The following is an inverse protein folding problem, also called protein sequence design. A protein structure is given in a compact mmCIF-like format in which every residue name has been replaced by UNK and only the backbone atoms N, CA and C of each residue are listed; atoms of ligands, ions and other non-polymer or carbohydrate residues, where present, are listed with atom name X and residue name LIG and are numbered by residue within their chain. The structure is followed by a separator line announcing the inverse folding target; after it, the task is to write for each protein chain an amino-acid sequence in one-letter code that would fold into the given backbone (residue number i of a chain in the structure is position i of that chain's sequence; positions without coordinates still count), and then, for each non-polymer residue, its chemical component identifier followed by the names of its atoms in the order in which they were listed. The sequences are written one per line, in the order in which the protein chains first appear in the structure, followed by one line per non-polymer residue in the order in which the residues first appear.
data_IF_517582638725
#
_entry.id   IF_517582638725
#
_cell.length_a   1.000
_cell.length_b   1.000
_cell.length_c   1.000
_cell.angle_alpha   90.00
_cell.angle_beta   90.00
_cell.angle_gamma   90.00
#
_symmetry.space_group_name_H-M   'P 1'
#
loop_
_entity.id
_entity.type
_entity.pdbx_description
1 polymer ?
#
# COMPACT_ATOMS: atom_id res chain seq x y z
N UNK A 1 12.83 6.08 -16.28
CA UNK A 1 12.13 5.70 -15.10
C UNK A 1 12.69 4.82 -14.00
N UNK A 2 12.21 4.78 -13.24
CA UNK A 2 13.09 4.00 -11.64
C UNK A 2 11.69 3.07 -11.57
N UNK A 3 12.20 1.91 -11.85
CA UNK A 3 11.73 0.49 -11.68
C UNK A 3 11.23 0.17 -9.79
N UNK A 4 10.70 0.44 -9.45
CA UNK A 4 10.44 0.55 -8.07
C UNK A 4 10.89 -1.17 -7.26
N UNK A 5 11.63 -1.34 -6.68
CA UNK A 5 12.10 -2.58 -6.09
C UNK A 5 11.03 -3.45 -6.47
N UNK A 6 10.98 -4.38 -7.04
CA UNK A 6 10.06 -5.83 -6.73
C UNK A 6 10.48 -6.93 -6.25
N UNK A 7 9.49 -6.43 -4.64
CA UNK A 7 9.66 -7.85 -3.81
C UNK A 7 8.71 -9.22 -4.66
N UNK A 8 9.82 -9.85 -4.67
CA UNK A 8 9.03 -11.42 -5.53
C UNK A 8 7.84 -11.97 -4.31
N UNK A 9 7.12 -12.06 -4.75
CA UNK A 9 5.73 -12.78 -4.26
C UNK A 9 5.58 -14.28 -4.39
N UNK A 10 5.61 -15.09 -3.87
CA UNK A 10 4.37 -16.16 -4.08
C UNK A 10 2.98 -16.10 -3.40
N UNK A 11 2.05 -15.28 -4.23
CA UNK A 11 0.98 -15.21 -3.94
C UNK A 11 -0.37 -16.83 -3.08
N UNK A 12 0.37 -17.55 -3.60
CA UNK A 12 0.24 -19.29 -2.97
C UNK A 12 0.74 -19.39 -1.78
N UNK A 13 1.20 -18.58 -1.51
CA UNK A 13 2.19 -18.52 0.19
C UNK A 13 1.59 -17.86 0.94
N UNK A 14 0.82 -17.51 1.76
CA UNK A 14 0.80 -16.39 2.61
C UNK A 14 1.41 -15.57 3.25
N UNK A 15 2.22 -16.44 3.90
CA UNK A 15 3.31 -15.87 4.37
C UNK A 15 4.26 -14.61 3.59
N UNK A 16 4.65 -15.40 2.33
CA UNK A 16 5.38 -15.10 1.36
C UNK A 16 4.41 -13.64 1.06
N UNK A 17 3.37 -13.56 0.69
CA UNK A 17 2.66 -12.27 0.63
C UNK A 17 2.50 -11.39 1.45
N UNK A 18 2.30 -11.57 3.16
CA UNK A 18 2.14 -10.79 3.95
C UNK A 18 3.33 -10.31 4.34
N UNK A 19 4.69 -10.70 4.94
CA UNK A 19 6.06 -10.26 4.61
C UNK A 19 6.43 -9.81 3.68
N UNK A 20 6.28 -9.46 2.24
CA UNK A 20 6.21 -8.73 1.17
C UNK A 20 5.76 -7.45 1.32
N UNK A 21 4.53 -7.29 1.85
CA UNK A 21 3.18 -6.05 2.14
C UNK A 21 4.19 -6.03 3.57
N UNK A 22 4.39 -5.76 4.21
CA UNK A 22 4.75 -5.51 5.31
C UNK A 22 6.43 -4.65 5.22
N UNK A 23 7.13 -5.51 4.23
CA UNK A 23 8.18 -4.94 4.16
C UNK A 23 8.00 -3.34 3.31
N UNK A 24 6.86 -3.54 2.28
CA UNK A 24 6.76 -2.62 0.95
C UNK A 24 6.33 -1.15 1.97
N UNK A 25 5.56 -1.89 3.28
CA UNK A 25 5.08 -0.74 4.34
C UNK A 25 5.83 -0.13 5.02
N UNK A 26 6.82 -0.33 5.21
CA UNK A 26 7.93 0.08 5.53
C UNK A 26 8.98 1.35 4.78
N UNK A 27 8.42 1.56 3.54
CA UNK A 27 8.97 2.91 2.92
C UNK A 27 7.72 4.07 3.22
N UNK A 28 6.74 3.84 3.96
CA UNK A 28 5.86 5.06 3.92
C UNK A 28 6.34 5.49 5.34
N UNK A 29 7.08 4.84 6.10
CA UNK A 29 7.89 5.58 7.54
C UNK A 29 8.57 6.47 6.68
N UNK A 30 9.69 6.38 6.03
CA UNK A 30 10.06 6.97 5.20
C UNK A 30 9.80 8.10 4.96
N UNK A 31 8.51 8.21 3.35
CA UNK A 31 8.15 9.09 2.96
C UNK A 31 7.09 9.74 4.39
N UNK A 32 6.38 9.67 5.23
CA UNK A 32 6.20 10.36 6.45
C UNK A 32 7.44 11.17 6.97
N UNK A 33 8.71 10.13 7.68
CA UNK A 33 9.85 11.13 7.93
C UNK A 33 9.94 12.62 7.46
N UNK A 34 10.32 12.16 5.54
CA UNK A 34 10.66 13.52 4.51
C UNK A 34 9.38 14.39 4.69
N UNK A 35 7.83 14.24 5.03
CA UNK A 35 6.67 14.95 5.10
C UNK A 35 6.52 15.73 6.41
N UNK A 36 7.78 15.19 7.22
CA UNK A 36 7.76 16.00 8.76
C UNK A 36 8.87 16.71 8.24
N UNK A 37 10.07 16.33 7.93
CA UNK A 37 11.70 17.04 7.85
C UNK A 37 11.39 18.70 6.26
N UNK A 38 10.87 18.02 5.33
CA UNK A 38 11.20 18.76 4.21
C UNK A 38 10.26 20.11 4.37
N UNK A 39 8.55 19.73 5.12
CA UNK A 39 7.73 20.86 4.69
C UNK A 39 8.79 21.98 6.06
N UNK A 40 8.73 23.44 5.53
CA UNK A 40 9.36 24.37 6.35
C UNK A 40 8.16 24.54 7.29
N UNK A 41 8.63 24.67 8.85
CA UNK A 41 7.73 25.66 9.33
C UNK A 41 7.84 27.11 8.89
N UNK A 42 6.23 27.65 9.02
CA UNK A 42 6.04 28.74 8.23
C UNK A 42 7.10 30.34 8.55
N UNK A 43 8.32 30.12 9.55
CA UNK A 43 8.76 30.91 9.90
C UNK A 43 10.42 30.77 9.28
N UNK A 44 10.45 29.63 8.17
CA UNK A 44 11.46 29.38 7.41
C UNK A 44 11.16 29.24 6.15
N UNK A 45 9.95 29.35 5.78
CA UNK A 45 9.08 28.84 4.39
C UNK A 45 9.04 30.25 3.49
N UNK A 46 10.18 30.64 2.57
CA UNK A 46 10.25 31.54 1.86
C UNK A 46 8.70 31.94 1.19
N UNK A 47 8.67 30.88 0.79
CA UNK A 47 6.97 30.71 0.12
C UNK A 47 6.26 29.64 -0.10
N UNK A 48 5.14 29.83 -0.20
CA UNK A 48 3.69 28.76 -0.31
C UNK A 48 4.11 28.40 -1.11
N UNK A 49 4.65 27.92 -2.27
CA UNK A 49 5.08 27.27 -3.55
C UNK A 49 5.66 26.61 -3.56
N UNK A 50 6.72 27.09 -2.61
CA UNK A 50 7.62 25.11 -1.81
C UNK A 50 6.94 24.23 -1.43
N UNK A 51 6.01 24.68 -0.49
CA UNK A 51 4.89 24.15 0.26
C UNK A 51 4.29 23.23 -0.28
N UNK A 52 3.54 23.81 -1.23
CA UNK A 52 2.68 23.25 -2.11
C UNK A 52 3.53 22.47 -2.87
N UNK A 53 4.31 21.98 -3.43
CA UNK A 53 5.31 21.45 -4.40
C UNK A 53 5.82 20.58 -3.71
N UNK A 54 6.16 20.81 -2.58
CA UNK A 54 6.68 19.41 -1.70
C UNK A 54 5.66 18.52 -1.22
N UNK A 55 4.04 19.14 -0.94
CA UNK A 55 3.23 18.11 -0.47
C UNK A 55 2.68 17.47 -1.38
N UNK A 56 2.82 17.85 -2.94
CA UNK A 56 2.41 17.65 -4.27
C UNK A 56 3.18 16.22 -4.63
N UNK A 57 4.92 16.58 -4.34
CA UNK A 57 5.99 15.36 -4.71
C UNK A 57 5.59 14.17 -3.57
N UNK A 58 5.34 14.63 -2.31
CA UNK A 58 5.32 13.30 -1.44
C UNK A 58 4.00 12.51 -1.47
N UNK A 59 3.11 13.15 -1.44
CA UNK A 59 1.59 12.98 -1.88
C UNK A 59 1.81 11.43 -3.19
N UNK A 60 1.98 11.87 -4.34
CA UNK A 60 2.38 11.13 -5.16
C UNK A 60 3.55 10.06 -5.00
N UNK A 61 4.21 10.16 -3.60
CA UNK A 61 5.33 9.20 -3.73
C UNK A 61 4.21 8.15 -2.26
N UNK A 62 3.39 8.62 -1.67
CA UNK A 62 2.73 7.81 -1.03
C UNK A 62 1.57 6.77 -1.78
N UNK A 63 1.33 7.74 -3.34
CA UNK A 63 0.06 6.73 -4.25
C UNK A 63 0.85 6.09 -4.64
N UNK A 64 2.58 6.38 -5.16
CA UNK A 64 2.91 4.87 -6.12
C UNK A 64 3.46 4.49 -4.66
N UNK A 65 3.58 4.09 -4.15
CA UNK A 65 3.63 2.92 -2.89
C UNK A 65 2.25 2.18 -2.55
N UNK A 66 0.83 2.76 -2.52
CA UNK A 66 -0.16 2.42 -2.15
C UNK A 66 -0.33 1.57 -3.17
N UNK A 67 -0.25 2.03 -4.92
CA UNK A 67 -0.42 1.74 -5.96
C UNK A 67 0.45 0.11 -6.24
N UNK A 68 1.50 0.16 -5.66
CA UNK A 68 1.93 -1.09 -5.29
C UNK A 68 2.23 -1.97 -4.61
N UNK A 69 1.15 -1.68 -3.59
CA UNK A 69 0.84 -2.95 -2.98
C UNK A 69 -0.34 -3.42 -3.19
N UNK A 70 -1.23 -2.19 -3.43
CA UNK A 70 -2.64 -2.62 -3.97
C UNK A 70 -2.22 -3.82 -5.15
N UNK A 71 -1.41 -3.21 -6.06
CA UNK A 71 -1.34 -4.36 -7.12
C UNK A 71 -1.06 -5.78 -6.83
N UNK A 72 -0.17 -5.91 -5.63
CA UNK A 72 0.33 -7.16 -5.21
C UNK A 72 -0.96 -8.19 -4.46
N UNK A 73 -1.80 -7.09 -3.66
CA UNK A 73 -3.22 -7.54 -3.68
C UNK A 73 -4.06 -7.95 -4.39
N UNK A 74 -4.08 -7.33 -5.31
CA UNK A 74 -5.01 -7.50 -6.56
C UNK A 74 -4.60 -9.00 -7.09
N UNK A 75 -3.36 -8.67 -7.44
CA UNK A 75 -3.10 -10.19 -8.22
C UNK A 75 -3.25 -11.19 -7.29
N UNK A 76 -2.90 -11.10 -6.20
CA UNK A 76 -3.19 -12.39 -5.59
C UNK A 76 -4.51 -12.96 -4.99
N UNK A 77 -4.88 -11.97 -4.84
CA UNK A 77 -6.37 -12.41 -4.84
C UNK A 77 -6.96 -13.09 -6.65
N UNK A 78 -6.54 -12.63 -7.73
CA UNK A 78 -6.98 -13.03 -8.68
C UNK A 78 -6.41 -14.11 -8.80
N UNK A 79 -4.96 -14.62 -8.47
CA UNK A 79 -4.23 -15.72 -8.24
C UNK A 79 -5.04 -17.14 -7.94
N UNK A 80 -5.39 -16.63 -7.00
CA UNK A 80 -5.88 -17.44 -5.56
C UNK A 80 -7.57 -17.88 -6.38
N UNK A 81 -8.23 -17.10 -7.13
CA UNK A 81 -9.59 -17.49 -7.30
C UNK A 81 -9.03 -18.11 -8.47
N UNK A 82 -8.25 -18.16 -9.62
CA UNK A 82 -7.96 -18.87 -10.56
C UNK A 82 -7.98 -20.35 -10.37
N UNK A 83 -6.89 -20.22 -9.09
CA UNK A 83 -6.74 -21.77 -9.00
C UNK A 83 -7.68 -21.95 -8.16
N UNK A 84 -8.90 -21.46 -7.37
CA UNK A 84 -9.78 -22.21 -6.53
C UNK A 84 -11.25 -22.78 -7.58
N UNK A 85 -10.83 -21.62 -8.82
CA UNK A 85 -12.18 -22.55 -10.14
C UNK A 85 -11.38 -23.47 -10.78
N UNK A 86 -10.06 -23.74 -11.02
CA UNK A 86 -9.20 -24.39 -11.84
C UNK A 86 -9.66 -25.66 -10.74
N UNK A 87 -9.20 -25.61 -9.70
CA UNK A 87 -9.30 -26.90 -8.31
C UNK A 87 -10.96 -27.96 -8.38
N UNK A 88 -11.96 -26.45 -8.57
CA UNK A 88 -13.57 -26.78 -7.79
C UNK A 88 -13.73 -27.40 -9.48
N UNK A 89 -13.26 -27.17 -10.25
CA UNK A 89 -13.81 -27.55 -12.19
C UNK A 89 -12.74 -29.14 -12.05
N UNK A 90 -12.30 -29.59 -11.29
CA UNK A 90 -11.60 -30.92 -11.15
C UNK A 90 -12.35 -31.62 -10.15
N UNK A 91 -12.97 -31.66 -9.36
CA UNK A 91 -13.62 -32.19 -8.27
C UNK A 91 -12.57 -32.54 -6.91
N UNK A 92 -11.99 -31.14 -6.60
CA UNK A 92 -10.84 -31.62 -5.73
C UNK A 92 -11.52 -31.76 -4.49
N UNK A 93 -10.74 -32.39 -3.53
CA UNK A 93 -11.75 -32.62 -2.24
C UNK A 93 -11.85 -31.09 -1.68
N UNK A 94 -13.24 -31.17 -0.52
CA UNK A 94 -12.93 -29.83 -0.09
C UNK A 94 -12.06 -29.39 0.83
N UNK A 95 -11.19 -30.21 1.40
CA UNK A 95 -10.30 -29.53 2.69
C UNK A 95 -9.21 -28.98 1.57
N UNK A 96 -8.77 -29.31 0.14
CA UNK A 96 -7.75 -27.80 -0.37
C UNK A 96 -8.56 -26.86 -1.00
N UNK A 97 -10.00 -26.71 -1.56
CA UNK A 97 -10.60 -26.00 -1.72
C UNK A 97 -11.01 -25.03 -0.87
N UNK A 98 -11.12 -25.52 0.81
CA UNK A 98 -11.29 -24.61 1.84
C UNK A 98 -9.68 -24.03 1.80
N UNK A 99 -8.77 -24.61 2.03
CA UNK A 99 -7.44 -23.77 2.37
C UNK A 99 -7.24 -22.83 1.17
N UNK A 100 -7.89 -22.76 0.04
CA UNK A 100 -7.59 -21.51 -0.89
C UNK A 100 -8.70 -20.51 -0.56
N UNK A 101 -10.29 -20.66 -0.26
CA UNK A 101 -10.71 -20.02 0.38
C UNK A 101 -10.20 -19.23 1.65
N UNK A 102 -9.15 -19.77 2.86
CA UNK A 102 -8.78 -19.83 3.61
C UNK A 102 -7.59 -18.35 3.34
N UNK A 103 -7.02 -18.68 2.39
CA UNK A 103 -6.38 -17.67 1.62
C UNK A 103 -6.44 -16.04 1.01
N UNK A 104 -7.84 -16.99 0.55
CA UNK A 104 -8.52 -15.44 -0.41
C UNK A 104 -9.15 -14.52 0.79
N UNK A 105 -9.33 -15.11 1.99
CA UNK A 105 -10.27 -14.63 3.08
C UNK A 105 -8.91 -13.79 3.63
N UNK A 106 -8.29 -14.29 3.81
CA UNK A 106 -6.85 -13.22 4.54
C UNK A 106 -5.98 -12.47 3.81
N UNK A 107 -6.29 -12.71 2.19
CA UNK A 107 -5.79 -11.74 1.63
C UNK A 107 -6.41 -10.49 1.60
N UNK A 108 -8.50 -10.41 1.42
CA UNK A 108 -9.34 -9.54 1.59
C UNK A 108 -9.24 -9.00 2.81
N UNK A 109 -8.59 -9.20 4.03
CA UNK A 109 -7.90 -8.97 5.26
C UNK A 109 -6.91 -7.63 4.74
N UNK A 110 -5.86 -8.12 4.64
CA UNK A 110 -4.98 -7.47 3.90
C UNK A 110 -5.41 -5.73 2.98
N UNK A 111 -6.51 -6.10 2.25
CA UNK A 111 -6.88 -5.43 1.63
C UNK A 111 -7.45 -3.63 2.37
N UNK A 112 -8.45 -4.12 3.25
CA UNK A 112 -9.32 -3.77 4.12
C UNK A 112 -8.08 -2.74 4.96
N UNK A 113 -7.22 -3.67 5.66
CA UNK A 113 -5.76 -2.79 6.00
C UNK A 113 -5.16 -1.78 5.21
N UNK A 114 -5.11 -2.26 4.20
CA UNK A 114 -4.52 -0.95 3.40
C UNK A 114 -5.24 0.08 2.97
N UNK A 115 -6.63 0.33 2.80
CA UNK A 115 -7.69 0.65 3.09
C UNK A 115 -7.23 2.04 4.59
N UNK A 116 -7.58 0.92 5.20
CA UNK A 116 -6.86 1.90 6.20
C UNK A 116 -5.92 2.91 6.58
N UNK A 117 -4.97 2.19 5.83
CA UNK A 117 -3.47 2.98 5.88
C UNK A 117 -3.33 3.76 4.66
N UNK A 118 -4.28 3.43 4.17
CA UNK A 118 -4.72 4.65 2.88
C UNK A 118 -5.19 6.14 3.80
N UNK A 119 -6.70 5.97 4.23
CA UNK A 119 -6.93 6.79 5.11
C UNK A 119 -6.30 7.52 5.99
N UNK A 120 -5.74 7.02 6.82
CA UNK A 120 -4.27 7.80 7.53
C UNK A 120 -3.36 8.24 7.05
N UNK A 121 -2.75 8.09 6.04
CA UNK A 121 -1.89 8.54 5.21
C UNK A 121 -2.60 10.06 4.78
N UNK A 122 -3.99 9.65 4.09
CA UNK A 122 -4.58 10.86 3.57
C UNK A 122 -4.63 12.27 4.25
N UNK A 123 -5.05 11.37 5.72
CA UNK A 123 -5.03 12.48 6.89
C UNK A 123 -4.00 12.94 7.52
N UNK A 124 -2.83 12.60 7.91
CA UNK A 124 -1.87 12.95 8.31
C UNK A 124 -1.32 13.92 6.70
N UNK A 125 -1.58 13.58 5.78
CA UNK A 125 -1.17 14.46 4.57
C UNK A 125 -1.50 15.88 4.51
N UNK A 126 -3.32 15.95 4.34
CA UNK A 126 -4.13 16.82 4.80
C UNK A 126 -3.71 17.72 5.83
N UNK A 127 -3.17 17.13 7.22
CA UNK A 127 -3.35 17.93 8.18
C UNK A 127 -1.75 18.95 8.32
N UNK A 128 -0.65 17.88 7.79
CA UNK A 128 0.38 18.72 7.98
C UNK A 128 0.30 19.70 6.90
N UNK A 129 -0.21 19.49 5.31
CA UNK A 129 0.18 20.35 4.52
C UNK A 129 -0.90 21.56 4.82
N UNK A 130 -2.18 21.48 4.79
CA UNK A 130 -2.78 22.66 5.09
C UNK A 130 -2.52 23.33 6.19
N UNK A 131 -1.78 22.95 7.66
CA UNK A 131 -1.68 23.61 8.69
C UNK A 131 -0.32 24.36 7.63
N UNK A 132 0.56 24.28 6.95
CA UNK A 132 1.31 24.95 6.58
C UNK A 132 1.01 26.33 5.43
N UNK A 133 0.18 25.40 4.34
CA UNK A 133 -0.73 26.58 3.43
C UNK A 133 -1.25 27.63 3.92
N UNK A 134 -2.35 27.40 4.93
CA UNK A 134 -3.14 28.26 5.43
C UNK A 134 -3.31 29.03 7.25
N UNK A 135 -1.70 28.79 7.67
CA UNK A 135 -1.65 29.52 8.85
C UNK A 135 -1.20 30.87 8.40
#
# INVERSE_FOLDING_TARGET
MKTMPSVPVNCLDFQSFESALEKLRKNDDKVGFRLNCEIPTKSFSSNNTDVQSICSQIENEFKKLQEQRYSIIERCLDENKALYNDLFNKNTPDYELKTILNRIRLIKREKSVEEVIETQTQKMMSERCKKELYK
#
